data_IF_029141788110
#
_entry.id   IF_029141788110
#
_cell.length_a   1.000
_cell.length_b   1.000
_cell.length_c   1.000
_cell.angle_alpha   90.00
_cell.angle_beta   90.00
_cell.angle_gamma   90.00
#
_symmetry.space_group_name_H-M   'P 1'
#
loop_
_entity.id
_entity.type
_entity.pdbx_description
1 polymer ?
#
# COMPACT_ATOMS: atom_id res chain seq x y z
N UNK A 1 9.00 15.04 -47.24
CA UNK A 1 8.81 13.73 -46.89
C UNK A 1 8.06 13.63 -45.84
N UNK A 2 6.71 12.95 -45.99
CA UNK A 2 5.82 13.09 -44.67
C UNK A 2 5.69 11.32 -44.34
N UNK A 3 6.38 10.80 -43.32
CA UNK A 3 6.03 9.40 -43.04
C UNK A 3 4.58 8.39 -43.53
N UNK A 4 4.38 7.56 -43.65
CA UNK A 4 2.53 6.89 -44.08
C UNK A 4 2.62 6.61 -42.59
N UNK A 5 1.74 7.30 -41.95
CA UNK A 5 0.61 7.13 -40.94
C UNK A 5 -0.36 5.95 -41.10
N UNK A 6 0.64 4.68 -40.51
CA UNK A 6 -0.40 3.43 -40.35
C UNK A 6 -1.12 3.99 -39.53
N UNK A 7 -2.82 2.91 -39.99
CA UNK A 7 -3.44 3.06 -38.88
C UNK A 7 -3.04 2.11 -37.72
N UNK A 8 -3.95 2.42 -36.40
CA UNK A 8 -3.30 1.62 -35.33
C UNK A 8 -4.09 0.39 -35.48
N UNK A 9 -3.78 -0.92 -34.64
CA UNK A 9 -4.16 -2.40 -34.44
C UNK A 9 -5.38 -1.81 -33.94
N UNK A 10 -6.64 -2.41 -33.75
CA UNK A 10 -7.60 -2.64 -33.00
C UNK A 10 -7.64 -3.59 -31.85
N UNK A 11 -7.50 -2.59 -30.50
CA UNK A 11 -7.45 -2.90 -28.94
C UNK A 11 -5.44 -2.94 -28.61
N UNK A 12 -5.00 -2.17 -29.57
CA UNK A 12 -4.10 -1.93 -29.36
C UNK A 12 -3.26 -0.66 -28.75
N UNK A 13 -3.44 0.11 -27.44
CA UNK A 13 -3.07 1.28 -27.40
C UNK A 13 -1.89 2.11 -28.65
N UNK A 14 -2.18 3.28 -28.74
CA UNK A 14 -0.99 4.05 -29.73
C UNK A 14 -0.30 4.34 -28.45
N UNK A 15 1.24 4.24 -28.79
CA UNK A 15 2.09 4.92 -28.66
C UNK A 15 2.41 6.24 -27.75
N UNK A 16 1.50 6.94 -28.07
CA UNK A 16 1.39 8.48 -27.52
C UNK A 16 0.63 7.88 -26.22
N UNK A 17 -0.30 6.97 -26.20
CA UNK A 17 -1.38 7.03 -24.92
C UNK A 17 -0.27 6.05 -23.77
N UNK A 18 0.39 5.11 -24.58
CA UNK A 18 1.45 4.10 -23.75
C UNK A 18 2.42 4.54 -23.16
N UNK A 19 3.28 5.75 -23.54
CA UNK A 19 3.67 7.02 -23.22
C UNK A 19 3.39 7.58 -22.26
N UNK A 20 2.26 8.77 -21.73
CA UNK A 20 1.65 8.62 -21.11
C UNK A 20 1.61 8.08 -19.71
N UNK A 21 0.68 6.29 -19.48
CA UNK A 21 0.68 5.51 -18.88
C UNK A 21 2.15 5.17 -18.30
N UNK A 22 3.56 5.05 -18.54
CA UNK A 22 4.68 4.53 -18.16
C UNK A 22 5.31 6.13 -17.74
N UNK A 23 4.85 6.80 -18.10
CA UNK A 23 5.03 8.60 -17.01
C UNK A 23 4.29 7.86 -15.96
N UNK A 24 3.00 7.97 -15.91
CA UNK A 24 2.37 7.47 -14.70
C UNK A 24 2.61 6.95 -13.58
N UNK A 25 3.01 5.81 -14.43
CA UNK A 25 3.82 4.68 -13.84
C UNK A 25 5.08 4.90 -12.67
N UNK A 26 5.76 5.91 -13.56
CA UNK A 26 6.90 6.41 -12.94
C UNK A 26 7.00 7.72 -11.72
N UNK A 27 5.54 8.04 -11.96
CA UNK A 27 5.31 9.24 -10.80
C UNK A 27 4.57 8.40 -9.76
N UNK A 28 3.80 7.28 -9.94
CA UNK A 28 3.27 5.95 -8.75
C UNK A 28 4.27 5.53 -7.97
N UNK A 29 5.34 4.78 -8.92
CA UNK A 29 6.88 4.29 -8.24
C UNK A 29 7.33 5.73 -7.28
N UNK A 30 7.83 6.49 -7.86
CA UNK A 30 8.33 7.72 -7.23
C UNK A 30 7.48 7.90 -5.55
N UNK A 31 6.44 8.43 -5.83
CA UNK A 31 5.54 8.17 -4.56
C UNK A 31 5.69 6.79 -3.74
N UNK A 32 5.68 5.95 -4.25
CA UNK A 32 5.61 4.63 -3.51
C UNK A 32 6.99 4.57 -2.67
N UNK A 33 8.08 4.79 -3.56
CA UNK A 33 9.83 4.50 -2.88
C UNK A 33 9.71 5.75 -2.13
N UNK A 34 9.12 7.12 -1.93
CA UNK A 34 8.84 8.00 -1.19
C UNK A 34 8.20 7.94 0.61
N UNK A 35 6.92 6.84 0.34
CA UNK A 35 6.07 6.55 1.07
C UNK A 35 6.87 5.43 1.77
N UNK A 36 7.70 4.71 1.23
CA UNK A 36 8.48 3.56 2.03
C UNK A 36 9.68 4.28 2.88
N UNK A 37 10.05 5.37 2.23
CA UNK A 37 11.37 6.05 3.11
C UNK A 37 10.15 6.65 4.46
N UNK A 38 8.88 6.90 4.51
CA UNK A 38 8.40 7.90 5.43
C UNK A 38 7.76 6.69 6.19
N UNK A 39 7.83 5.63 6.17
CA UNK A 39 7.69 4.74 7.58
C UNK A 39 6.32 3.90 7.03
N UNK A 40 5.57 4.39 5.72
CA UNK A 40 4.48 3.77 5.56
C UNK A 40 4.28 2.60 3.81
N UNK A 41 3.63 1.97 4.08
CA UNK A 41 3.63 0.69 2.99
C UNK A 41 2.40 0.63 1.20
N UNK A 42 2.88 1.26 0.69
CA UNK A 42 2.07 1.28 -0.36
C UNK A 42 1.42 0.36 -1.10
N UNK A 43 0.06 0.29 -1.57
CA UNK A 43 -0.20 -0.78 -2.00
C UNK A 43 -0.33 -1.32 -3.82
N UNK A 44 1.16 -1.89 -3.66
CA UNK A 44 1.86 -2.31 -4.76
C UNK A 44 0.45 -3.05 -5.80
N UNK A 45 -0.61 -3.72 -6.01
CA UNK A 45 -1.22 -4.60 -6.48
C UNK A 45 -1.97 -3.74 -7.52
N UNK A 46 -2.51 -2.32 -7.68
CA UNK A 46 -2.70 -1.71 -9.02
C UNK A 46 -1.73 -1.04 -9.54
N UNK A 47 -0.57 -0.83 -9.50
CA UNK A 47 0.80 -0.37 -9.61
C UNK A 47 1.23 -1.90 -10.74
N UNK A 48 1.22 -2.94 -10.16
CA UNK A 48 1.26 -4.51 -10.78
C UNK A 48 0.61 -4.77 -12.10
N UNK A 49 -0.45 -4.68 -11.81
CA UNK A 49 -1.82 -4.83 -12.88
C UNK A 49 -1.57 -3.77 -13.81
N UNK A 50 -1.07 -2.40 -13.78
CA UNK A 50 -0.54 -1.21 -14.40
C UNK A 50 0.64 -1.97 -15.51
N UNK A 51 1.75 -2.15 -15.07
CA UNK A 51 2.75 -2.34 -15.50
C UNK A 51 2.72 -3.50 -16.25
N UNK A 52 2.00 -4.24 -16.07
CA UNK A 52 1.50 -5.85 -16.94
C UNK A 52 0.74 -5.48 -17.83
N UNK A 53 -0.25 -4.82 -17.95
CA UNK A 53 -1.17 -4.25 -19.16
C UNK A 53 -0.01 -3.35 -19.93
N UNK A 54 0.74 -2.26 -19.37
CA UNK A 54 1.56 -1.61 -20.08
C UNK A 54 2.71 -2.53 -20.60
N UNK A 55 3.48 -3.43 -20.42
CA UNK A 55 4.16 -4.47 -21.28
C UNK A 55 3.55 -5.04 -21.85
N UNK A 56 2.40 -5.47 -21.43
CA UNK A 56 1.33 -6.59 -22.53
C UNK A 56 1.10 -5.77 -24.19
N UNK A 57 0.79 -4.20 -23.93
CA UNK A 57 0.48 -3.66 -24.99
C UNK A 57 1.84 -3.53 -25.75
N UNK A 58 2.77 -3.07 -24.92
CA UNK A 58 4.21 -2.73 -26.10
C UNK A 58 4.73 -4.06 -26.01
N UNK A 59 4.20 -5.59 -26.05
CA UNK A 59 4.72 -6.57 -26.59
C UNK A 59 3.77 -7.02 -27.64
N UNK A 60 2.73 -6.73 -28.22
CA UNK A 60 1.64 -6.79 -28.95
C UNK A 60 1.69 -5.41 -30.54
N UNK A 61 2.45 -4.35 -29.87
CA UNK A 61 3.32 -3.40 -31.23
C UNK A 61 3.98 -3.86 -31.85
N UNK A 62 4.08 -3.56 -33.03
CA UNK A 62 5.25 -3.29 -33.97
C UNK A 62 6.69 -3.01 -33.35
N UNK A 63 8.02 -3.45 -34.01
CA UNK A 63 8.81 -3.40 -33.57
C UNK A 63 9.29 -1.99 -33.83
N UNK A 64 9.08 -1.10 -34.55
CA UNK A 64 9.34 0.43 -34.79
C UNK A 64 8.50 1.18 -33.86
N UNK A 65 7.28 0.82 -33.51
CA UNK A 65 6.97 1.87 -32.50
C UNK A 65 7.12 1.22 -31.03
N UNK A 66 7.29 0.30 -30.48
CA UNK A 66 7.98 -0.19 -29.37
C UNK A 66 9.50 -0.10 -28.91
N UNK A 67 10.38 0.19 -30.37
CA UNK A 67 11.78 1.23 -30.07
C UNK A 67 11.71 2.35 -29.82
N UNK A 68 10.63 2.91 -30.06
CA UNK A 68 10.40 4.44 -29.46
C UNK A 68 10.02 4.45 -27.86
N UNK A 69 9.63 3.35 -27.36
CA UNK A 69 9.62 3.60 -25.90
C UNK A 69 10.45 2.71 -25.15
N UNK A 70 11.29 2.16 -25.89
CA UNK A 70 12.52 1.11 -25.27
C UNK A 70 13.14 2.68 -23.70
N UNK A 71 13.74 3.56 -24.31
CA UNK A 71 14.40 4.15 -23.54
C UNK A 71 13.47 4.54 -21.74
N UNK A 72 11.83 4.77 -21.67
CA UNK A 72 11.05 4.70 -20.43
C UNK A 72 11.11 3.38 -20.15
N UNK A 73 11.12 2.38 -21.15
CA UNK A 73 11.20 0.82 -20.48
C UNK A 73 12.13 0.42 -19.19
N UNK A 74 13.19 0.85 -19.95
CA UNK A 74 14.47 0.68 -19.29
C UNK A 74 14.49 1.91 -18.19
N UNK A 75 14.46 2.74 -17.97
CA UNK A 75 14.03 3.82 -17.11
C UNK A 75 12.96 3.46 -15.81
N UNK A 76 11.89 2.71 -16.51
CA UNK A 76 10.55 1.75 -15.68
C UNK A 76 11.53 0.92 -15.02
N UNK A 77 12.18 0.09 -15.15
CA UNK A 77 12.77 -1.47 -14.87
C UNK A 77 13.74 -0.73 -13.56
N UNK A 78 14.35 0.44 -13.99
CA UNK A 78 15.30 0.52 -12.69
C UNK A 78 15.03 1.47 -11.97
N UNK A 79 14.03 1.82 -11.90
CA UNK A 79 12.86 2.52 -10.80
C UNK A 79 12.45 1.38 -10.26
N UNK A 80 11.85 0.04 -10.67
CA UNK A 80 11.32 -1.15 -10.09
C UNK A 80 12.19 -1.78 -9.01
N UNK A 81 13.90 -1.83 -10.22
CA UNK A 81 14.83 -2.74 -9.10
C UNK A 81 15.35 -1.14 -7.54
N UNK A 82 15.05 -0.07 -8.03
CA UNK A 82 15.27 0.98 -7.02
C UNK A 82 14.56 0.54 -5.63
N UNK A 83 12.81 0.74 -6.24
CA UNK A 83 11.76 0.23 -5.02
C UNK A 83 12.28 -1.15 -4.26
N UNK A 84 12.14 -2.29 -5.25
CA UNK A 84 12.97 -3.30 -4.78
C UNK A 84 14.10 -3.16 -3.48
N UNK A 85 14.97 -2.72 -3.66
CA UNK A 85 15.92 -2.17 -3.20
C UNK A 85 15.54 -1.85 -1.86
N UNK A 86 15.00 -0.65 -2.24
CA UNK A 86 14.10 0.05 -0.72
C UNK A 86 13.60 -1.06 0.11
N UNK A 87 12.51 -1.63 -0.39
CA UNK A 87 11.66 -2.43 0.08
C UNK A 87 12.45 -3.12 1.14
N UNK A 88 13.65 -4.50 0.59
CA UNK A 88 14.71 -5.26 0.99
C UNK A 88 15.24 -4.41 1.92
N UNK A 89 15.87 -3.03 1.91
CA UNK A 89 16.55 -2.16 2.91
C UNK A 89 16.08 -2.40 4.07
N UNK A 90 14.36 -1.79 4.10
CA UNK A 90 13.57 -1.81 5.31
C UNK A 90 12.72 -2.86 5.68
N UNK A 91 12.85 -4.22 4.82
CA UNK A 91 11.90 -5.08 5.63
C UNK A 91 12.76 -6.37 5.14
N UNK A 92 13.68 -6.74 5.09
CA UNK A 92 14.62 -7.12 4.78
C UNK A 92 13.97 -8.76 3.99
N UNK A 93 14.25 -9.67 4.01
CA UNK A 93 13.25 -11.14 3.30
C UNK A 93 12.12 -11.15 3.28
N UNK A 94 11.04 -10.27 4.44
CA UNK A 94 9.73 -10.26 4.32
C UNK A 94 9.02 -9.39 3.23
N UNK A 95 10.15 -8.44 2.51
CA UNK A 95 9.89 -7.69 1.27
C UNK A 95 9.56 -8.34 0.22
N UNK A 96 9.97 -9.95 0.02
CA UNK A 96 10.29 -10.79 -1.07
C UNK A 96 8.88 -11.47 -0.78
N UNK A 97 8.29 -11.75 -2.25
CA UNK A 97 7.23 -12.78 -1.95
C UNK A 97 7.70 -13.99 -1.94
N UNK A 98 6.86 -14.92 -1.33
CA UNK A 98 7.65 -16.33 -0.91
C UNK A 98 7.50 -17.17 -2.55
N UNK A 99 8.57 -17.72 -2.40
CA UNK A 99 8.66 -18.46 -3.67
C UNK A 99 8.11 -19.76 -3.28
N UNK A 100 6.79 -19.94 -4.43
CA UNK A 100 6.09 -21.11 -4.19
C UNK A 100 6.93 -22.25 -4.69
N UNK A 101 7.95 -22.90 -4.08
CA UNK A 101 8.86 -23.89 -4.71
C UNK A 101 7.52 -24.98 -5.07
N UNK A 102 7.27 -25.55 -6.04
CA UNK A 102 6.40 -27.18 -6.38
C UNK A 102 6.88 -27.72 -5.58
N UNK A 103 6.49 -28.19 -4.36
CA UNK A 103 6.85 -29.53 -3.71
C UNK A 103 6.93 -29.48 -2.17
N UNK A 104 7.44 -28.12 -1.91
CA UNK A 104 6.67 -27.77 -0.11
C UNK A 104 5.76 -27.19 0.35
N UNK A 105 4.79 -27.51 1.11
CA UNK A 105 3.97 -26.91 1.44
C UNK A 105 4.37 -25.58 1.96
N UNK A 106 3.11 -24.77 1.72
CA UNK A 106 3.63 -23.13 2.44
C UNK A 106 3.69 -23.04 3.57
N UNK A 107 5.09 -23.18 4.23
CA UNK A 107 4.91 -22.19 6.00
C UNK A 107 4.68 -20.84 5.79
N UNK A 108 3.65 -20.78 6.07
CA UNK A 108 3.37 -19.49 5.63
C UNK A 108 4.25 -18.31 6.36
N UNK A 109 5.00 -18.11 5.11
CA UNK A 109 6.31 -17.05 5.24
C UNK A 109 5.00 -15.77 5.17
N UNK A 110 5.20 -14.87 6.23
CA UNK A 110 3.82 -13.59 5.83
C UNK A 110 4.89 -12.95 5.57
N UNK A 111 4.27 -12.55 4.26
CA UNK A 111 4.40 -11.14 3.55
C UNK A 111 4.51 -9.83 4.30
N UNK A 112 5.31 -9.05 3.74
CA UNK A 112 5.04 -7.90 4.53
C UNK A 112 3.04 -7.50 4.54
N UNK A 113 3.01 -7.61 3.18
CA UNK A 113 1.18 -7.00 3.24
C UNK A 113 0.75 -7.72 3.93
N UNK A 114 0.75 -9.25 4.12
CA UNK A 114 0.15 -9.78 4.66
C UNK A 114 0.07 -9.41 6.16
N UNK A 115 1.43 -9.25 7.32
CA UNK A 115 1.82 -8.93 8.50
C UNK A 115 0.87 -7.99 8.39
N UNK A 116 1.04 -6.65 7.63
CA UNK A 116 -0.02 -5.14 7.81
C UNK A 116 -0.72 -4.95 7.65
N UNK A 117 -1.96 -6.02 6.91
CA UNK A 117 -3.30 -6.81 7.04
C UNK A 117 -3.86 -7.19 7.70
N UNK A 118 -2.76 -8.05 9.05
CA UNK A 118 -3.58 -8.76 9.81
C UNK A 118 -3.45 -7.59 11.05
N UNK A 119 -2.12 -6.53 11.20
CA UNK A 119 -1.84 -5.41 11.91
C UNK A 119 -3.03 -4.42 11.87
N UNK A 120 -3.84 -4.64 10.77
CA UNK A 120 -4.69 -3.57 10.38
C UNK A 120 -6.35 -4.19 10.98
N UNK A 121 -6.50 -5.56 10.67
CA UNK A 121 -7.58 -6.12 10.89
C UNK A 121 -7.30 -6.08 12.94
N UNK A 122 -6.42 -6.31 13.40
CA UNK A 122 -6.06 -5.94 14.76
C UNK A 122 -6.24 -4.82 15.28
N UNK A 123 -6.91 -4.15 14.54
CA UNK A 123 -7.37 -2.64 15.36
C UNK A 123 -8.46 -2.79 16.48
N UNK A 124 -7.36 -3.54 17.73
CA UNK A 124 -7.74 -3.33 19.23
C UNK A 124 -7.95 -1.95 19.19
N UNK A 125 -9.16 -1.55 19.64
CA UNK A 125 -9.72 -0.30 20.43
C UNK A 125 -8.23 -0.05 21.82
N UNK A 126 -8.24 1.23 21.87
CA UNK A 126 -7.23 1.49 23.00
C UNK A 126 -7.77 0.71 24.34
N UNK A 127 -7.30 0.03 24.53
CA UNK A 127 -7.41 -0.81 26.29
C UNK A 127 -6.80 0.51 27.15
N UNK A 128 -8.27 1.21 27.36
CA UNK A 128 -7.44 2.02 28.68
C UNK A 128 -8.65 2.91 29.03
N UNK A 129 -9.95 2.70 29.77
CA UNK A 129 -10.32 3.33 30.71
C UNK A 129 -10.76 2.04 31.76
N UNK A 130 -9.92 1.31 32.90
CA UNK A 130 -10.72 0.61 33.85
C UNK A 130 -11.59 1.69 34.56
N UNK A 131 -12.67 1.78 34.67
CA UNK A 131 -13.93 2.37 35.29
C UNK A 131 -13.84 1.52 36.69
N UNK A 132 -13.03 1.55 37.37
CA UNK A 132 -12.96 1.41 39.06
C UNK A 132 -14.13 2.09 39.61
N UNK A 133 -15.37 0.74 39.59
CA UNK A 133 -16.40 1.41 39.83
C UNK A 133 -16.58 0.98 41.33
N UNK A 134 -16.05 1.92 42.22
CA UNK A 134 -15.94 1.40 43.82
C UNK A 134 -17.40 1.58 44.04
N UNK A 135 -18.33 0.63 44.65
CA UNK A 135 -19.26 0.75 45.64
C UNK A 135 -19.65 1.56 46.02
N UNK A 136 -20.68 2.78 46.00
CA UNK A 136 -21.70 3.09 47.08
C UNK A 136 -22.87 2.42 47.35
N UNK A 137 -22.53 1.87 48.79
CA UNK A 137 -23.30 1.61 49.53
C UNK A 137 -24.61 2.67 49.74
N UNK A 138 -25.86 1.90 49.06
CA UNK A 138 -27.51 2.88 49.73
C UNK A 138 -27.88 2.60 51.01
N UNK A 139 -27.70 3.03 51.55
CA UNK A 139 -28.68 2.91 52.93
C UNK A 139 -28.98 4.44 53.60
N UNK A 140 -30.44 3.92 53.54
CA UNK A 140 -32.01 5.07 54.16
C UNK A 140 -30.86 5.89 55.30
N UNK A 141 -32.07 6.78 55.56
CA UNK A 141 -32.92 7.63 56.45
C UNK A 141 -33.06 7.35 57.61
N UNK A 142 -33.02 9.04 58.35
CA UNK A 142 -33.53 9.12 59.17
C UNK A 142 -33.54 11.23 59.05
N UNK A 143 -33.82 12.23 58.88
CA UNK A 143 -34.44 13.45 59.93
C UNK A 143 -34.67 12.66 61.34
N UNK A 144 -34.67 13.53 62.83
CA UNK A 144 -34.68 15.25 62.46
C UNK A 144 -34.11 16.38 63.31
N UNK A 145 -34.00 17.78 62.93
CA UNK A 145 -33.73 18.55 63.95
C UNK A 145 -34.18 18.14 65.71
N UNK A 146 -33.95 19.51 66.48
CA UNK A 146 -33.64 21.14 66.30
C UNK A 146 -32.39 21.89 67.37
N UNK A 147 -31.94 22.58 67.01
CA UNK A 147 -31.40 23.93 67.75
C UNK A 147 -31.32 23.52 69.31
N UNK A 148 -30.29 24.47 70.16
CA UNK A 148 -30.21 25.53 70.50
C UNK A 148 -28.94 26.53 70.77
N UNK A 149 -28.66 27.98 70.22
CA UNK A 149 -27.94 28.88 71.30
C UNK A 149 -26.94 28.52 71.95
N UNK A 150 -25.63 29.08 71.75
CA UNK A 150 -25.12 30.02 72.54
C UNK A 150 -23.98 31.13 71.94
N UNK A 151 -23.94 32.61 72.53
CA UNK A 151 -23.00 33.67 72.27
C UNK A 151 -21.68 33.49 72.96
N UNK A 152 -20.79 34.23 72.33
CA UNK A 152 -19.79 35.02 73.10
C UNK A 152 -19.44 36.05 71.82
#
# INVERSE_FOLDING_TARGET
MTAPHRPPVPGIPDSAVLRQELRRIGDILFRARSSISDGTLPRLGDLERMIRTACTSIHLMTKDDARGLRPMMEALFYDLDALETEMRNRFGDLALRPSIQPGNEPTQSVTVGAAYRHAQKLHIPPLGEEHHQSDTVTHRQSDPAPHPTRSV
#
